data_IF_715800911932
#
_entry.id   IF_715800911932
#
_cell.length_a   1.000
_cell.length_b   1.000
_cell.length_c   1.000
_cell.angle_alpha   90.00
_cell.angle_beta   90.00
_cell.angle_gamma   90.00
#
_symmetry.space_group_name_H-M   'P 1'
#
loop_
_entity.id
_entity.type
_entity.pdbx_description
1 polymer ?
#
# COMPACT_ATOMS: atom_id res chain seq x y z
N UNK A 1 11.95 -32.60 1.55
CA UNK A 1 12.65 -31.08 0.77
C UNK A 1 13.04 -30.50 1.77
N UNK A 2 14.08 -29.91 2.53
CA UNK A 2 14.54 -29.15 3.16
C UNK A 2 15.12 -27.88 2.54
N UNK A 3 15.26 -26.56 3.03
CA UNK A 3 15.98 -25.44 2.17
C UNK A 3 16.63 -25.98 2.06
N UNK A 4 17.84 -26.59 2.27
CA UNK A 4 19.30 -26.80 1.87
C UNK A 4 18.89 -27.99 -0.13
N UNK A 5 18.41 -28.66 0.71
CA UNK A 5 18.18 -29.73 -0.71
C UNK A 5 17.38 -28.78 -1.75
N UNK A 6 17.27 -27.87 -2.00
CA UNK A 6 16.05 -26.82 -2.88
C UNK A 6 17.13 -26.04 -3.03
N UNK A 7 18.06 -25.37 -2.46
CA UNK A 7 19.50 -25.05 -2.82
C UNK A 7 20.37 -25.49 -3.00
N UNK A 8 20.74 -26.69 -3.50
CA UNK A 8 21.32 -27.25 -3.89
C UNK A 8 21.20 -27.75 -5.00
N UNK A 9 19.70 -28.10 -5.15
CA UNK A 9 18.84 -28.88 -6.79
C UNK A 9 18.71 -27.38 -7.80
N UNK A 10 18.62 -25.75 -7.43
CA UNK A 10 18.72 -24.81 -8.00
C UNK A 10 20.32 -24.37 -8.89
N UNK A 11 21.02 -24.41 -7.45
CA UNK A 11 22.56 -24.37 -7.98
C UNK A 11 22.91 -25.33 -9.13
N UNK A 12 22.56 -26.60 -9.11
CA UNK A 12 23.19 -27.69 -10.25
C UNK A 12 22.29 -27.43 -11.22
N UNK A 13 21.33 -27.13 -11.41
CA UNK A 13 20.26 -26.93 -12.68
C UNK A 13 20.91 -25.39 -13.16
N UNK A 14 21.36 -24.18 -12.31
CA UNK A 14 22.01 -23.13 -13.18
C UNK A 14 23.44 -23.32 -13.43
N UNK A 15 23.99 -24.49 -13.08
CA UNK A 15 25.33 -24.87 -13.98
C UNK A 15 24.83 -25.60 -15.34
N UNK A 16 23.79 -26.28 -14.94
CA UNK A 16 23.88 -27.03 -16.71
C UNK A 16 23.03 -26.67 -17.51
N UNK A 17 22.41 -25.39 -17.77
CA UNK A 17 22.42 -24.93 -18.78
C UNK A 17 23.46 -24.23 -19.66
N UNK A 18 22.85 -24.81 -20.88
CA UNK A 18 24.51 -24.31 -21.96
C UNK A 18 24.30 -23.02 -22.07
N UNK A 19 25.34 -21.74 -21.63
CA UNK A 19 25.04 -20.37 -22.18
C UNK A 19 24.39 -19.91 -23.65
N UNK A 20 23.64 -19.02 -23.42
CA UNK A 20 22.46 -19.26 -24.65
C UNK A 20 23.64 -18.36 -25.43
N UNK A 21 23.43 -18.47 -27.06
CA UNK A 21 24.29 -18.29 -27.98
C UNK A 21 24.22 -16.96 -27.85
N UNK A 22 25.52 -16.15 -28.34
CA UNK A 22 25.28 -14.54 -28.26
C UNK A 22 24.69 -13.92 -29.61
N UNK A 23 24.03 -12.97 -28.78
CA UNK A 23 22.84 -12.37 -29.91
C UNK A 23 23.88 -11.56 -30.78
N UNK A 24 23.42 -12.12 -32.07
CA UNK A 24 24.48 -11.36 -33.03
C UNK A 24 23.53 -10.13 -33.06
N UNK A 25 23.71 -8.81 -32.32
CA UNK A 25 23.02 -7.46 -31.93
C UNK A 25 23.08 -6.63 -32.94
N UNK A 26 23.77 -7.16 -34.48
CA UNK A 26 23.59 -6.17 -35.96
C UNK A 26 22.47 -6.71 -36.03
N UNK A 27 21.86 -7.69 -36.19
CA UNK A 27 20.38 -8.25 -37.02
C UNK A 27 19.46 -7.44 -36.48
N UNK A 28 19.31 -7.43 -35.30
CA UNK A 28 17.94 -6.90 -34.30
C UNK A 28 17.95 -5.67 -34.44
N UNK A 29 19.39 -4.97 -34.42
CA UNK A 29 18.91 -3.43 -34.24
C UNK A 29 18.45 -3.11 -35.96
N UNK A 30 19.30 -3.72 -36.77
CA UNK A 30 18.74 -3.81 -38.45
C UNK A 30 17.15 -3.84 -38.60
N UNK A 31 17.18 -5.01 -37.95
CA UNK A 31 15.20 -5.49 -37.40
C UNK A 31 14.24 -4.06 -37.07
N UNK A 32 14.84 -3.66 -36.15
CA UNK A 32 14.05 -2.47 -35.79
C UNK A 32 14.25 -1.00 -36.42
N UNK A 33 15.47 -0.48 -37.38
CA UNK A 33 15.38 0.34 -37.70
C UNK A 33 14.54 0.31 -38.65
N UNK A 34 14.02 -0.55 -40.06
CA UNK A 34 13.17 -0.94 -41.05
C UNK A 34 12.03 -0.87 -40.48
N UNK A 35 11.52 -1.34 -39.29
CA UNK A 35 10.12 -1.50 -39.11
C UNK A 35 10.17 0.55 -38.55
N UNK A 36 10.60 1.58 -37.82
CA UNK A 36 10.72 2.33 -37.14
C UNK A 36 10.74 3.46 -38.83
N UNK A 37 11.09 3.09 -40.02
CA UNK A 37 11.03 4.23 -40.67
C UNK A 37 9.79 4.20 -41.55
N UNK A 38 9.08 2.37 -41.94
CA UNK A 38 7.82 2.24 -42.87
C UNK A 38 6.78 3.06 -41.76
N UNK A 39 6.96 3.22 -40.30
CA UNK A 39 5.58 3.80 -39.78
C UNK A 39 5.96 5.59 -39.50
N UNK A 40 7.18 5.95 -40.02
CA UNK A 40 7.24 7.83 -40.80
C UNK A 40 6.76 8.16 -41.80
N UNK A 41 7.11 7.07 -42.92
CA UNK A 41 6.13 7.44 -43.81
C UNK A 41 4.34 7.47 -44.22
N UNK A 42 3.87 7.16 -43.53
CA UNK A 42 2.51 7.10 -43.26
C UNK A 42 2.11 7.67 -42.24
N UNK A 43 2.48 8.95 -41.38
CA UNK A 43 2.18 10.14 -40.42
C UNK A 43 2.39 11.34 -41.60
N UNK A 44 3.06 11.39 -42.77
CA UNK A 44 3.44 12.55 -43.37
C UNK A 44 2.51 12.85 -44.47
N UNK A 45 1.76 12.73 -44.31
CA UNK A 45 0.36 13.43 -45.51
C UNK A 45 -0.75 14.23 -44.95
N UNK A 46 -0.53 14.98 -44.03
CA UNK A 46 -1.91 15.95 -43.74
C UNK A 46 -1.10 17.01 -42.46
N UNK A 47 -0.38 18.29 -43.48
CA UNK A 47 -0.49 19.39 -43.00
C UNK A 47 -0.44 20.33 -43.91
N UNK A 48 -1.68 21.18 -43.96
CA UNK A 48 -1.42 22.68 -44.63
C UNK A 48 -3.00 22.97 -44.08
N UNK A 49 -3.51 23.62 -43.39
CA UNK A 49 -3.93 25.35 -43.46
C UNK A 49 -4.11 25.80 -41.62
N UNK A 50 -4.58 27.27 -41.82
CA UNK A 50 -4.85 27.85 -40.41
C UNK A 50 -4.04 27.65 -39.18
N UNK A 51 -2.29 29.19 -39.22
CA UNK A 51 -1.92 29.87 -38.93
C UNK A 51 -2.12 30.85 -39.61
N UNK A 52 -2.83 32.16 -40.05
CA UNK A 52 -2.66 33.25 -40.21
C UNK A 52 -3.88 34.02 -39.63
N UNK A 53 -3.93 35.10 -38.74
CA UNK A 53 -4.96 35.92 -38.51
C UNK A 53 -5.77 35.61 -36.94
N UNK A 54 -5.07 36.67 -35.89
CA UNK A 54 -5.94 37.64 -35.07
C UNK A 54 -4.73 38.39 -34.76
N UNK A 55 -5.03 39.84 -35.70
CA UNK A 55 -4.74 40.64 -34.97
C UNK A 55 -6.09 41.65 -33.87
N UNK A 56 -6.05 42.19 -32.99
CA UNK A 56 -6.46 43.58 -32.63
C UNK A 56 -7.86 43.38 -32.61
N UNK A 57 -8.75 43.45 -31.89
CA UNK A 57 -10.02 44.56 -31.27
C UNK A 57 -9.92 44.56 -29.84
N UNK A 58 -9.69 45.92 -29.35
CA UNK A 58 -10.25 46.48 -28.37
C UNK A 58 -11.85 46.85 -28.63
N UNK A 59 -12.48 46.67 -27.45
CA UNK A 59 -13.72 47.50 -26.69
C UNK A 59 -14.40 47.38 -25.95
N UNK A 60 -14.53 47.63 -24.71
CA UNK A 60 -15.42 47.13 -23.57
C UNK A 60 -16.39 47.64 -23.35
N UNK A 61 -17.39 46.55 -22.68
CA UNK A 61 -19.07 47.33 -22.53
C UNK A 61 -19.86 46.08 -21.28
N UNK A 62 -19.77 46.14 -20.26
CA UNK A 62 -20.84 46.39 -19.47
C UNK A 62 -22.42 45.41 -19.75
N UNK A 63 -22.67 44.47 -18.33
CA UNK A 63 -23.94 44.23 -18.49
C UNK A 63 -24.04 43.22 -17.50
N UNK A 64 -24.47 43.36 -16.32
CA UNK A 64 -25.16 42.73 -15.18
C UNK A 64 -26.31 42.42 -15.77
N UNK A 65 -26.91 40.92 -15.87
CA UNK A 65 -28.24 40.91 -15.33
C UNK A 65 -28.47 39.35 -14.68
N UNK A 66 -29.17 38.96 -13.73
CA UNK A 66 -29.34 38.13 -12.93
C UNK A 66 -30.26 37.32 -13.29
N UNK A 67 -31.01 35.77 -12.73
CA UNK A 67 -31.95 35.42 -13.14
C UNK A 67 -31.83 33.73 -13.25
N UNK A 68 -32.00 33.03 -12.37
CA UNK A 68 -31.79 31.44 -12.97
C UNK A 68 -32.78 30.58 -13.48
N UNK A 69 -32.90 29.39 -13.89
CA UNK A 69 -33.93 28.64 -13.99
C UNK A 69 -33.02 27.09 -14.44
N UNK A 70 -33.65 26.08 -13.58
CA UNK A 70 -33.25 24.75 -14.24
C UNK A 70 -33.35 24.68 -15.25
N UNK A 71 -32.41 23.29 -15.86
CA UNK A 71 -32.11 22.69 -17.18
C UNK A 71 -32.34 21.15 -16.34
N UNK A 72 -33.41 20.39 -16.54
CA UNK A 72 -33.96 19.53 -17.05
C UNK A 72 -33.16 18.58 -18.25
N UNK A 73 -32.27 17.28 -17.98
CA UNK A 73 -31.88 16.50 -19.48
C UNK A 73 -33.18 15.89 -19.16
N UNK A 74 -34.18 16.12 -20.16
CA UNK A 74 -34.85 14.40 -20.40
C UNK A 74 -34.58 13.85 -21.67
N UNK A 75 -34.73 12.50 -21.67
CA UNK A 75 -34.97 11.55 -22.39
C UNK A 75 -33.70 10.76 -22.69
N UNK A 76 -33.80 9.55 -22.41
CA UNK A 76 -33.24 8.06 -23.60
C UNK A 76 -34.32 8.02 -24.69
N UNK A 77 -33.70 7.69 -25.76
CA UNK A 77 -34.60 6.41 -26.23
C UNK A 77 -33.14 5.45 -26.95
N UNK A 78 -33.72 3.96 -26.61
CA UNK A 78 -32.76 2.50 -27.27
C UNK A 78 -32.08 2.80 -28.13
N UNK A 79 -31.36 2.48 -28.45
CA UNK A 79 -30.70 1.95 -30.06
C UNK A 79 -28.92 1.12 -29.80
N UNK A 80 -29.12 -0.53 -29.41
CA UNK A 80 -27.55 -1.21 -29.59
C UNK A 80 -26.99 -0.61 -30.58
N UNK A 81 -25.34 -0.44 -29.67
CA UNK A 81 -24.65 -0.61 -30.69
C UNK A 81 -23.29 -2.15 -30.94
N UNK A 82 -23.34 -2.29 -31.57
CA UNK A 82 -22.70 -3.51 -32.02
C UNK A 82 -21.08 -2.92 -31.41
N UNK A 83 -20.30 -4.04 -30.64
CA UNK A 83 -18.74 -3.70 -30.98
C UNK A 83 -17.94 -4.17 -31.78
N UNK A 84 -17.34 -3.34 -32.60
CA UNK A 84 -16.34 -3.89 -33.72
C UNK A 84 -15.37 -4.27 -32.92
N UNK A 85 -14.59 -5.34 -33.58
CA UNK A 85 -13.54 -6.54 -33.81
C UNK A 85 -12.30 -5.99 -33.36
N UNK A 86 -11.74 -6.20 -31.98
CA UNK A 86 -10.44 -5.94 -31.69
C UNK A 86 -9.57 -6.83 -32.84
N UNK A 87 -8.97 -6.78 -33.90
CA UNK A 87 -7.93 -7.12 -34.66
C UNK A 87 -6.71 -7.50 -33.79
N UNK A 88 -6.38 -9.26 -33.73
CA UNK A 88 -5.23 -9.37 -32.69
C UNK A 88 -4.32 -9.42 -33.71
N UNK A 89 -3.33 -9.07 -33.66
CA UNK A 89 -1.77 -8.90 -34.52
C UNK A 89 -1.53 -10.69 -34.80
N UNK A 90 -1.74 -11.26 -35.75
CA UNK A 90 -1.47 -12.56 -35.85
C UNK A 90 0.27 -12.91 -36.28
N UNK A 91 0.97 -12.79 -35.47
CA UNK A 91 1.97 -14.06 -35.47
C UNK A 91 2.01 -14.77 -34.97
N UNK A 92 1.11 -15.63 -36.55
CA UNK A 92 1.40 -17.17 -36.23
C UNK A 92 2.15 -18.00 -37.02
N UNK A 93 3.33 -18.07 -35.90
CA UNK A 93 4.37 -19.04 -36.18
C UNK A 93 3.66 -20.20 -36.04
N UNK A 94 3.91 -21.30 -36.42
CA UNK A 94 3.82 -22.38 -36.14
C UNK A 94 4.50 -22.97 -34.83
N UNK A 95 3.82 -23.03 -33.62
CA UNK A 95 4.54 -23.66 -32.40
C UNK A 95 4.10 -24.71 -32.31
N UNK A 96 5.31 -25.72 -32.13
CA UNK A 96 5.28 -26.99 -31.89
C UNK A 96 4.27 -27.41 -30.53
N UNK A 97 2.97 -27.99 -31.17
CA UNK A 97 2.29 -28.63 -29.37
C UNK A 97 3.40 -29.50 -28.92
N UNK A 98 4.00 -28.56 -27.90
CA UNK A 98 4.56 -29.55 -26.49
C UNK A 98 5.52 -28.81 -25.53
N UNK A 99 5.17 -27.30 -25.77
CA UNK A 99 6.01 -26.37 -24.58
C UNK A 99 5.06 -26.14 -23.52
N UNK A 100 5.52 -26.69 -22.26
CA UNK A 100 4.28 -26.37 -21.33
C UNK A 100 5.10 -25.02 -21.18
N UNK A 101 3.81 -24.17 -20.38
CA UNK A 101 4.18 -22.37 -19.94
C UNK A 101 4.68 -22.85 -19.24
N UNK A 102 6.37 -21.99 -19.53
CA UNK A 102 7.67 -22.01 -18.43
C UNK A 102 7.78 -20.63 -17.47
N UNK A 103 6.45 -19.98 -17.58
CA UNK A 103 5.93 -19.24 -16.58
C UNK A 103 6.37 -19.13 -15.24
N UNK A 104 6.91 -19.15 -14.43
CA UNK A 104 6.48 -18.95 -12.94
C UNK A 104 5.67 -19.25 -12.42
N UNK A 105 5.05 -20.26 -12.09
CA UNK A 105 3.61 -20.00 -11.46
C UNK A 105 3.66 -19.87 -10.18
N UNK A 106 3.42 -18.39 -9.43
CA UNK A 106 3.29 -17.93 -8.27
C UNK A 106 2.68 -19.28 -7.33
N UNK A 107 2.91 -19.34 -6.35
CA UNK A 107 2.39 -20.47 -5.70
C UNK A 107 0.78 -20.06 -5.62
N UNK A 108 0.24 -21.30 -5.16
CA UNK A 108 -1.66 -21.16 -5.30
C UNK A 108 -2.29 -20.92 -4.32
N UNK A 109 -2.24 -19.29 -4.25
CA UNK A 109 -2.71 -18.04 -3.26
C UNK A 109 -3.91 -18.15 -3.86
N UNK A 110 -5.00 -17.86 -2.84
CA UNK A 110 -6.00 -17.44 -3.03
C UNK A 110 -6.29 -16.10 -3.46
N UNK A 111 -5.59 -15.30 -3.08
CA UNK A 111 -5.23 -14.16 -3.28
C UNK A 111 -4.57 -13.83 -4.74
N UNK A 112 -3.60 -14.79 -4.63
CA UNK A 112 -2.16 -13.91 -5.89
C UNK A 112 -1.24 -13.32 -5.15
N UNK A 113 -1.23 -13.44 -3.97
CA UNK A 113 -0.49 -12.42 -2.93
C UNK A 113 0.23 -12.43 -1.75
N UNK A 114 1.16 -13.38 -1.72
CA UNK A 114 1.36 -14.26 -0.79
C UNK A 114 1.53 -13.22 0.76
N UNK A 115 1.93 -11.65 0.64
CA UNK A 115 1.52 -10.88 1.74
C UNK A 115 0.29 -11.25 2.17
N UNK A 116 -0.50 -11.55 1.62
CA UNK A 116 -1.97 -11.42 2.01
C UNK A 116 -2.89 -12.75 2.64
N UNK A 117 -2.16 -13.87 2.16
CA UNK A 117 -2.43 -14.80 2.54
C UNK A 117 -1.61 -16.44 2.91
N UNK A 118 -0.11 -16.27 2.23
CA UNK A 118 0.82 -17.19 2.78
C UNK A 118 1.85 -16.57 2.94
N UNK A 119 2.94 -17.49 2.95
CA UNK A 119 4.22 -17.24 3.60
C UNK A 119 5.08 -17.03 4.54
N UNK A 120 5.76 -16.27 4.79
CA UNK A 120 6.84 -15.87 5.71
C UNK A 120 6.43 -14.78 6.33
N UNK A 121 6.21 -13.16 5.47
CA UNK A 121 5.66 -12.22 5.88
C UNK A 121 4.21 -12.59 6.40
N UNK A 122 3.05 -12.58 6.22
CA UNK A 122 1.55 -12.99 6.24
C UNK A 122 2.26 -14.23 8.21
N UNK A 123 3.10 -14.71 7.87
CA UNK A 123 2.90 -15.50 9.07
C UNK A 123 3.56 -14.52 10.33
N UNK A 124 4.44 -13.42 10.28
CA UNK A 124 5.02 -12.20 10.76
C UNK A 124 3.96 -11.18 11.10
N UNK A 125 3.10 -10.94 10.21
CA UNK A 125 2.13 -9.99 10.62
C UNK A 125 1.20 -10.73 11.27
N UNK A 126 0.69 -12.14 11.11
CA UNK A 126 -0.22 -13.43 11.80
C UNK A 126 0.43 -13.01 13.17
N UNK A 127 1.83 -13.02 13.70
CA UNK A 127 2.25 -13.13 14.88
C UNK A 127 2.47 -11.81 15.47
N UNK A 128 3.09 -10.87 15.04
CA UNK A 128 2.38 -9.60 15.39
C UNK A 128 0.80 -9.03 15.83
N UNK A 129 -0.17 -9.42 15.45
CA UNK A 129 -1.47 -9.32 15.71
C UNK A 129 -1.63 -9.96 17.06
N UNK A 130 -1.34 -11.24 16.76
CA UNK A 130 -1.08 -12.08 18.24
C UNK A 130 -0.50 -11.62 19.48
N UNK A 131 0.46 -10.67 18.78
CA UNK A 131 1.13 -9.79 19.87
C UNK A 131 0.30 -8.33 20.29
N UNK A 132 -0.11 -7.93 19.69
CA UNK A 132 -0.63 -7.26 19.88
C UNK A 132 -2.20 -7.32 20.82
N UNK A 133 -3.12 -8.19 20.59
CA UNK A 133 -3.88 -9.16 21.46
C UNK A 133 -3.84 -9.17 22.69
N UNK A 134 -2.17 -9.38 22.64
CA UNK A 134 -1.84 -10.03 24.40
C UNK A 134 -1.34 -8.78 25.01
N UNK A 135 -1.21 -7.65 24.59
CA UNK A 135 -0.93 -6.41 25.23
C UNK A 135 -2.31 -5.62 25.03
N UNK A 136 -3.42 -5.88 25.53
CA UNK A 136 -4.55 -5.19 25.25
C UNK A 136 -4.83 -4.55 26.42
N UNK A 137 -4.83 -2.80 26.80
CA UNK A 137 -4.85 -2.56 28.30
C UNK A 137 -6.26 -2.95 28.90
N UNK A 138 -5.82 -3.10 30.65
CA UNK A 138 -6.66 -3.69 31.46
C UNK A 138 -7.91 -2.75 31.24
N UNK A 139 -9.01 -3.59 31.49
CA UNK A 139 -10.03 -2.87 31.43
C UNK A 139 -10.73 -2.87 29.88
N UNK A 140 -10.05 -2.92 29.20
CA UNK A 140 -10.58 -3.12 27.54
C UNK A 140 -10.69 -4.35 27.02
N UNK A 141 -11.59 -4.52 26.34
CA UNK A 141 -11.56 -5.95 25.38
C UNK A 141 -11.38 -5.30 23.84
N UNK A 142 -10.51 -6.79 23.53
CA UNK A 142 -10.46 -6.67 22.04
C UNK A 142 -11.86 -7.34 21.15
N UNK A 143 -11.71 -6.30 20.70
CA UNK A 143 -12.90 -6.81 19.60
C UNK A 143 -12.80 -7.70 18.64
N UNK A 144 -14.08 -8.84 18.11
CA UNK A 144 -13.75 -9.92 17.12
C UNK A 144 -14.91 -9.51 15.95
N UNK A 145 -15.09 -10.00 15.19
CA UNK A 145 -15.70 -9.76 13.59
C UNK A 145 -15.56 -9.08 12.92
N UNK A 146 -16.23 -8.43 12.15
CA UNK A 146 -16.82 -7.37 11.27
C UNK A 146 -17.31 -6.25 12.09
N UNK A 147 -17.14 -5.17 10.85
CA UNK A 147 -18.02 -3.95 10.98
C UNK A 147 -19.26 -4.30 10.24
N UNK A 148 -20.30 -3.79 10.35
CA UNK A 148 -21.59 -3.62 9.40
C UNK A 148 -21.13 -3.68 7.66
N UNK A 149 -19.88 -3.02 7.28
CA UNK A 149 -19.64 -2.72 5.90
C UNK A 149 -18.46 -3.89 5.67
N UNK A 150 -18.45 -4.77 6.76
CA UNK A 150 -17.88 -6.20 6.72
C UNK A 150 -16.29 -6.08 6.63
N UNK A 151 -15.77 -4.49 7.46
CA UNK A 151 -14.51 -4.37 7.81
C UNK A 151 -13.58 -5.24 8.63
N UNK A 152 -12.88 -5.82 9.03
CA UNK A 152 -12.52 -6.95 10.32
C UNK A 152 -12.20 -5.87 11.35
N UNK A 153 -12.27 -6.05 12.86
CA UNK A 153 -11.83 -5.56 14.07
C UNK A 153 -10.57 -5.89 14.16
N UNK A 154 -10.20 -6.74 13.51
CA UNK A 154 -8.75 -7.34 13.67
C UNK A 154 -7.60 -7.50 12.44
N UNK A 155 -6.87 -6.69 11.94
CA UNK A 155 -6.31 -6.58 10.96
C UNK A 155 -4.79 -7.18 10.96
N UNK A 156 -3.96 -7.83 9.99
CA UNK A 156 -2.42 -7.46 10.02
C UNK A 156 -2.20 -7.46 8.24
N UNK A 157 -0.86 -6.67 8.06
CA UNK A 157 -0.69 -6.84 6.65
C UNK A 157 1.04 -6.76 6.75
N UNK A 158 1.33 -7.26 6.07
CA UNK A 158 2.66 -7.00 5.28
C UNK A 158 3.09 -6.53 4.26
N UNK A 159 3.88 -5.26 3.95
CA UNK A 159 4.56 -4.72 2.88
C UNK A 159 5.71 -4.59 3.03
N UNK A 160 6.20 -4.17 1.44
CA UNK A 160 7.77 -4.00 1.22
C UNK A 160 7.95 -2.50 1.42
N UNK A 161 8.79 -1.90 1.95
CA UNK A 161 9.03 0.14 1.64
C UNK A 161 10.37 0.15 1.57
N UNK A 162 10.61 0.68 0.11
CA UNK A 162 12.04 0.42 -0.55
C UNK A 162 12.53 -0.91 -0.67
N UNK A 163 13.65 -0.93 0.58
CA UNK A 163 14.75 -2.03 0.61
C UNK A 163 13.98 -2.78 1.71
N UNK A 164 13.26 -2.61 2.71
CA UNK A 164 12.95 -3.42 4.12
C UNK A 164 11.25 -3.60 4.10
N UNK A 165 11.23 -4.53 4.97
CA UNK A 165 9.88 -4.87 5.30
C UNK A 165 9.10 -4.37 6.12
N UNK A 166 8.00 -4.31 6.41
CA UNK A 166 7.03 -3.66 7.08
C UNK A 166 5.67 -4.84 7.40
N UNK A 167 5.69 -5.08 8.95
CA UNK A 167 4.53 -5.67 9.26
C UNK A 167 3.56 -4.94 10.25
N UNK A 168 2.65 -4.32 10.07
CA UNK A 168 1.21 -4.18 10.48
C UNK A 168 0.22 -4.88 10.99
N UNK A 169 -0.01 -4.74 12.44
CA UNK A 169 -1.28 -5.18 12.60
C UNK A 169 -2.30 -4.32 13.52
N UNK A 170 -3.52 -4.39 13.31
CA UNK A 170 -4.30 -3.46 14.06
C UNK A 170 -5.56 -4.48 14.79
N UNK A 171 -6.24 -4.08 15.89
CA UNK A 171 -6.99 -4.18 17.07
C UNK A 171 -7.95 -2.92 17.30
N UNK A 172 -9.62 -3.65 17.34
CA UNK A 172 -10.29 -2.20 17.98
C UNK A 172 -9.99 -2.87 19.20
N UNK A 173 -10.31 -2.15 19.52
CA UNK A 173 -10.51 -2.11 21.56
C UNK A 173 -11.62 -1.97 22.12
N UNK A 174 -12.41 -2.21 22.72
CA UNK A 174 -13.73 -1.58 23.30
C UNK A 174 -14.05 -1.08 25.32
N UNK A 175 -14.43 -0.41 25.40
CA UNK A 175 -14.58 -0.14 26.80
C UNK A 175 -15.98 0.18 27.07
N UNK A 176 -16.92 -0.25 27.68
CA UNK A 176 -18.71 -0.65 27.65
C UNK A 176 -19.06 -0.25 26.26
N UNK A 177 -19.57 1.28 26.05
CA UNK A 177 -19.73 1.19 24.49
C UNK A 177 -19.16 1.44 23.19
N UNK A 178 -17.88 2.21 23.97
CA UNK A 178 -17.09 3.42 23.06
C UNK A 178 -16.13 1.84 22.56
N UNK A 179 -15.27 2.63 21.16
CA UNK A 179 -15.11 1.48 20.53
C UNK A 179 -13.22 2.39 20.21
N UNK A 180 -12.51 2.06 20.02
CA UNK A 180 -11.06 2.13 19.39
C UNK A 180 -10.13 1.29 18.90
N UNK A 181 -9.15 2.08 18.41
CA UNK A 181 -8.03 1.25 18.11
C UNK A 181 -6.76 1.25 18.92
N UNK A 182 -6.02 -0.17 18.65
CA UNK A 182 -4.57 0.13 19.15
C UNK A 182 -3.78 -0.73 17.80
N UNK A 183 -2.66 -0.10 17.34
CA UNK A 183 -2.08 -0.40 16.02
C UNK A 183 -0.93 -0.36 16.46
N UNK A 184 -0.16 -1.35 15.93
CA UNK A 184 1.46 -1.73 15.81
C UNK A 184 1.92 -1.63 14.39
N UNK A 185 2.99 -0.81 13.86
CA UNK A 185 3.70 -0.99 12.93
C UNK A 185 5.40 -1.37 13.25
N UNK A 186 5.86 -2.49 12.42
CA UNK A 186 7.32 -2.87 13.02
C UNK A 186 8.11 -2.97 11.73
N UNK A 187 9.02 -2.36 11.48
CA UNK A 187 10.24 -2.19 10.25
C UNK A 187 11.51 -2.74 10.35
N UNK A 188 11.45 -3.98 10.23
CA UNK A 188 12.53 -4.69 10.10
C UNK A 188 14.10 -3.93 9.97
N UNK A 189 14.84 -4.56 10.73
CA UNK A 189 16.61 -4.19 10.56
C UNK A 189 16.91 -3.80 9.42
N UNK A 190 17.86 -2.75 9.36
CA UNK A 190 18.70 -1.58 7.97
C UNK A 190 17.35 -1.08 7.46
N UNK A 191 16.29 -0.62 8.01
CA UNK A 191 15.20 0.37 7.59
C UNK A 191 16.41 1.58 7.94
N UNK A 192 16.30 3.05 6.52
CA UNK A 192 16.69 3.82 6.85
C UNK A 192 16.31 5.23 7.50
N UNK A 193 15.04 4.58 8.26
CA UNK A 193 14.72 5.64 9.13
C UNK A 193 15.57 6.62 10.08
N UNK A 194 14.99 7.42 10.65
CA UNK A 194 15.71 8.22 11.48
C UNK A 194 16.49 7.52 12.83
N UNK A 195 17.59 7.65 13.23
CA UNK A 195 17.73 7.33 15.02
C UNK A 195 17.59 8.17 15.86
N UNK A 196 17.30 9.64 15.66
CA UNK A 196 16.61 10.27 16.84
C UNK A 196 14.83 9.79 16.91
N UNK A 197 14.73 9.82 18.56
CA UNK A 197 13.39 8.91 18.98
C UNK A 197 12.42 10.37 18.09
N UNK A 198 12.29 11.44 18.55
CA UNK A 198 11.54 12.18 18.01
C UNK A 198 11.64 12.41 16.55
N UNK A 199 12.31 12.97 15.62
CA UNK A 199 12.84 12.60 14.07
C UNK A 199 12.08 11.30 13.72
N UNK A 200 12.45 10.11 14.41
CA UNK A 200 11.27 9.22 13.88
C UNK A 200 10.10 8.95 14.16
N UNK A 201 9.43 9.13 15.19
CA UNK A 201 8.21 9.58 15.75
C UNK A 201 7.72 10.40 14.49
N UNK A 202 8.27 11.77 14.11
CA UNK A 202 7.26 11.99 13.30
C UNK A 202 7.11 11.92 11.76
N UNK A 203 8.24 10.27 11.21
CA UNK A 203 8.21 10.21 9.98
C UNK A 203 6.62 8.69 9.92
N UNK A 204 6.36 8.49 10.82
CA UNK A 204 4.91 8.05 11.18
C UNK A 204 3.83 8.12 10.32
N UNK A 205 3.58 7.56 8.94
CA UNK A 205 2.32 8.19 7.91
C UNK A 205 3.13 9.63 7.48
N UNK A 206 3.87 10.15 7.55
CA UNK A 206 4.34 11.55 7.24
C UNK A 206 3.40 12.44 7.90
N UNK A 207 3.04 12.21 9.58
CA UNK A 207 1.57 12.90 9.98
C UNK A 207 2.32 14.25 11.00
N UNK A 208 3.88 13.79 11.14
CA UNK A 208 4.89 15.02 12.05
C UNK A 208 4.35 15.08 13.36
N UNK A 209 3.99 16.54 13.88
CA UNK A 209 3.47 16.95 15.27
C UNK A 209 4.72 17.33 16.27
N UNK A 210 3.90 17.70 17.22
CA UNK A 210 4.69 18.02 18.38
C UNK A 210 5.23 16.95 19.12
N UNK A 211 6.62 16.24 19.28
CA UNK A 211 7.04 15.30 20.07
C UNK A 211 7.60 15.34 21.18
N UNK A 212 7.22 14.81 22.19
CA UNK A 212 7.44 14.99 23.72
C UNK A 212 9.08 13.27 23.96
N UNK A 213 9.92 13.40 24.37
CA UNK A 213 10.53 12.27 24.83
C UNK A 213 10.12 11.83 25.38
N UNK A 214 9.97 10.78 26.02
CA UNK A 214 9.94 10.22 27.23
C UNK A 214 10.51 9.08 27.41
N UNK A 215 11.35 8.41 28.60
CA UNK A 215 11.86 7.90 29.01
C UNK A 215 11.62 6.48 29.74
N UNK A 216 12.04 5.23 28.79
CA UNK A 216 11.12 3.86 29.39
C UNK A 216 12.88 3.33 30.33
N UNK A 217 13.19 3.05 31.11
CA UNK A 217 14.44 2.38 32.00
C UNK A 217 15.25 3.26 31.35
N UNK A 218 16.45 2.64 30.64
CA UNK A 218 17.62 3.62 29.44
C UNK A 218 16.67 3.56 27.89
N UNK A 219 15.74 3.61 27.83
CA UNK A 219 15.06 4.00 26.45
C UNK A 219 14.80 5.59 26.40
N UNK A 220 14.90 5.88 25.52
CA UNK A 220 14.32 7.43 25.09
C UNK A 220 13.27 6.56 23.71
N UNK A 221 12.03 7.49 24.21
CA UNK A 221 10.52 7.09 23.06
C UNK A 221 10.15 8.50 22.38
N UNK A 222 10.08 8.64 20.98
CA UNK A 222 9.24 9.71 20.90
C UNK A 222 7.59 9.69 21.32
N UNK A 223 6.75 10.41 21.53
CA UNK A 223 4.97 10.09 21.83
C UNK A 223 5.18 11.21 21.13
N UNK A 224 3.72 11.37 20.23
CA UNK A 224 3.65 12.72 19.70
C UNK A 224 1.33 12.51 19.70
N UNK A 225 1.27 13.31 20.24
CA UNK A 225 -0.47 13.80 20.22
C UNK A 225 -1.44 14.67 19.04
N UNK A 226 -2.14 14.10 18.44
CA UNK A 226 -2.72 14.50 17.40
C UNK A 226 -4.59 14.92 17.94
N UNK A 227 -4.40 16.05 18.58
CA UNK A 227 -6.02 16.20 19.00
C UNK A 227 -5.92 15.37 20.41
N UNK A 228 -7.44 15.17 20.89
CA UNK A 228 -7.47 14.01 21.81
C UNK A 228 -7.88 13.14 21.50
N UNK A 229 -7.80 12.81 20.00
CA UNK A 229 -8.61 11.38 20.12
C UNK A 229 -7.16 10.28 19.41
N UNK A 230 -6.25 10.78 19.13
CA UNK A 230 -5.02 9.71 18.51
C UNK A 230 -3.65 9.99 19.02
N UNK A 231 -2.92 9.35 19.52
CA UNK A 231 -1.83 9.58 19.77
C UNK A 231 -0.55 8.43 19.05
N UNK A 232 0.49 8.35 19.28
CA UNK A 232 1.36 7.56 18.77
C UNK A 232 2.77 7.62 19.33
N UNK A 233 3.86 6.75 19.34
CA UNK A 233 5.21 6.53 19.88
C UNK A 233 6.09 5.57 18.81
N UNK A 234 6.81 5.93 18.64
CA UNK A 234 7.99 5.44 17.84
C UNK A 234 9.21 5.23 18.54
N UNK A 235 9.96 4.13 18.62
CA UNK A 235 11.22 3.25 19.49
C UNK A 235 12.24 3.05 18.08
N UNK A 236 13.24 2.62 18.26
CA UNK A 236 14.20 2.07 17.79
C UNK A 236 14.94 1.25 18.29
N UNK A 237 14.79 -0.53 18.20
CA UNK A 237 15.35 -1.46 19.08
C UNK A 237 17.00 -1.05 18.63
N UNK A 238 17.79 -1.56 19.38
CA UNK A 238 19.30 -2.21 19.22
C UNK A 238 19.68 -2.47 18.55
N UNK A 239 18.63 -3.77 17.80
CA UNK A 239 18.60 -4.94 16.92
C UNK A 239 18.69 -3.92 15.27
N UNK A 240 18.43 -2.56 15.04
CA UNK A 240 17.83 -1.62 14.13
C UNK A 240 16.36 -2.11 13.79
N UNK A 241 15.50 -2.69 14.54
CA UNK A 241 13.68 -2.59 14.35
C UNK A 241 13.27 -1.44 14.53
N UNK A 242 12.49 -0.97 13.97
CA UNK A 242 11.51 0.10 14.29
C UNK A 242 10.19 -0.25 14.58
N UNK A 243 9.96 0.39 15.84
CA UNK A 243 8.43 0.15 16.28
C UNK A 243 7.47 0.99 16.31
N UNK A 244 6.51 1.65 15.67
CA UNK A 244 5.17 2.32 15.96
C UNK A 244 4.25 1.63 16.68
N UNK A 245 3.68 2.54 17.87
CA UNK A 245 2.31 2.22 18.45
C UNK A 245 1.55 3.28 18.29
N UNK A 246 0.28 2.84 17.70
CA UNK A 246 -0.56 4.30 17.48
C UNK A 246 -1.83 3.33 18.55
N UNK A 247 -2.82 4.56 19.26
CA UNK A 247 -4.12 4.19 19.60
C UNK A 247 -5.11 5.91 18.98
N UNK A 248 -6.17 5.61 19.18
CA UNK A 248 -7.04 6.22 18.79
C UNK A 248 -8.23 5.63 19.56
N UNK A 249 -9.14 6.96 19.84
CA UNK A 249 -10.11 6.79 20.11
C UNK A 249 -11.40 6.45 19.07
N UNK A 250 -10.93 6.29 17.64
CA UNK A 250 -11.67 5.97 16.92
C UNK A 250 -11.02 4.83 16.20
N UNK A 251 -11.50 3.84 15.34
CA UNK A 251 -10.67 2.73 14.38
C UNK A 251 -10.39 3.48 13.17
N UNK A 252 -9.46 3.08 13.07
CA UNK A 252 -8.72 4.02 10.95
C UNK A 252 -9.54 3.86 10.31
N UNK A 253 -10.00 2.43 10.01
CA UNK A 253 -10.39 1.99 8.75
C UNK A 253 -11.93 1.72 9.01
N UNK A 254 -12.64 1.63 10.04
CA UNK A 254 -14.02 1.66 10.37
C UNK A 254 -14.78 3.08 10.54
N UNK A 255 -15.46 3.93 9.90
CA UNK A 255 -15.98 4.94 10.46
C UNK A 255 -17.17 4.22 11.68
N UNK A 256 -16.92 5.00 12.47
CA UNK A 256 -17.82 4.17 13.96
C UNK A 256 -19.34 4.56 13.87
N UNK A 257 -19.62 5.92 12.98
CA UNK A 257 -21.06 6.32 13.14
C UNK A 257 -21.94 5.49 11.91
N UNK A 258 -21.13 5.33 10.92
CA UNK A 258 -21.58 4.12 9.62
C UNK A 258 -21.94 2.77 10.27
N UNK A 259 -21.61 2.57 11.33
CA UNK A 259 -21.40 1.12 11.96
C UNK A 259 -21.95 1.29 12.93
N UNK A 260 -22.64 2.16 14.06
CA UNK A 260 -23.71 2.47 15.40
C UNK A 260 -22.42 2.67 16.12
N UNK A 261 -20.74 2.54 16.30
CA UNK A 261 -20.45 2.61 17.11
C UNK A 261 -20.12 3.98 17.85
N UNK A 262 -19.85 4.11 18.76
CA UNK A 262 -19.30 5.37 19.42
C UNK A 262 -18.36 5.28 19.32
N UNK A 263 -17.10 6.22 19.45
CA UNK A 263 -16.03 6.27 19.74
C UNK A 263 -15.32 6.06 21.60
N UNK A 264 -14.36 5.99 21.86
CA UNK A 264 -13.80 5.94 23.72
C UNK A 264 -13.98 7.05 23.64
N UNK A 265 -14.48 7.24 25.29
CA UNK A 265 -13.96 8.82 25.58
C UNK A 265 -13.16 9.55 25.98
N UNK A 266 -11.91 8.88 25.44
CA UNK A 266 -10.57 8.91 25.93
C UNK A 266 -9.30 8.42 25.30
N UNK A 267 -8.36 7.94 25.73
CA UNK A 267 -7.23 7.24 25.21
C UNK A 267 -7.08 6.15 25.57
N UNK A 268 -6.85 5.11 25.34
CA UNK A 268 -7.09 3.64 26.63
C UNK A 268 -5.70 3.82 27.15
N UNK A 269 -4.50 4.53 26.77
CA UNK A 269 -2.78 4.20 27.25
C UNK A 269 -2.47 5.61 28.03
N UNK A 270 -1.91 6.04 28.68
CA UNK A 270 -0.79 7.27 28.88
C UNK A 270 0.26 7.10 28.29
N UNK A 271 0.84 8.51 28.08
CA UNK A 271 2.28 8.25 27.26
C UNK A 271 3.20 7.59 27.81
N UNK A 272 3.46 7.73 28.87
CA UNK A 272 4.20 6.41 29.86
C UNK A 272 4.03 4.62 29.24
N UNK A 273 2.34 4.57 29.33
CA UNK A 273 2.51 3.36 28.95
C UNK A 273 2.85 3.11 27.43
N UNK A 274 2.12 3.80 26.83
CA UNK A 274 2.07 3.92 25.00
C UNK A 274 3.71 3.94 24.93
N UNK A 275 4.92 4.49 25.39
CA UNK A 275 6.23 4.65 25.18
C UNK A 275 6.57 3.08 25.83
N UNK A 276 6.68 2.73 26.71
CA UNK A 276 6.60 1.49 27.50
C UNK A 276 6.39 0.37 26.25
N UNK A 277 4.99 0.50 25.57
CA UNK A 277 4.58 -0.47 24.83
C UNK A 277 5.36 -0.53 23.43
N UNK A 278 5.69 0.37 22.79
CA UNK A 278 7.06 0.82 22.16
C UNK A 278 7.91 0.46 22.26
N UNK A 279 8.53 -0.16 23.37
CA UNK A 279 9.82 -0.55 23.97
C UNK A 279 9.60 -2.16 24.02
N UNK A 280 8.28 -3.04 24.01
CA UNK A 280 7.57 -3.92 24.29
C UNK A 280 8.52 -5.00 23.56
N UNK A 281 9.30 -5.84 24.14
CA UNK A 281 10.15 -7.19 23.15
C UNK A 281 9.00 -8.48 22.61
N UNK A 282 7.58 -8.15 22.70
CA UNK A 282 6.90 -9.29 21.85
C UNK A 282 7.09 -8.52 20.18
N UNK A 283 7.65 -7.43 19.75
CA UNK A 283 7.40 -6.72 18.92
C UNK A 283 8.55 -6.59 17.90
N UNK A 284 9.24 -7.40 18.24
CA UNK A 284 10.58 -7.93 17.30
C UNK A 284 10.69 -9.32 16.93
#
# INVERSE_FOLDING_TARGET
MDENELRAALRDTITHHPEPPPMESKSAIAAARRKASRRNLLAGVGSAAAILGITLALIPGQGKVGGGTGMQVAAEPSGAVQPFPVETPSWAGTTPSGLAKTEPSWPAENSGDATADSGQHYQNGKKLLTSVLGVVPDGYTAKSGNTTDGVPFRSHQSTIEGDFWRNMAAVAIGKGAGVGELLVEVSEPGNGLPKDACALTKQFWGRGGNCTPVTVGNAKVGVIHEGAGTAWAGYRHSDGTVVYVMQSTSPTYADPTANGLRPLAGLPLTDAALAELATHPSFR
#
